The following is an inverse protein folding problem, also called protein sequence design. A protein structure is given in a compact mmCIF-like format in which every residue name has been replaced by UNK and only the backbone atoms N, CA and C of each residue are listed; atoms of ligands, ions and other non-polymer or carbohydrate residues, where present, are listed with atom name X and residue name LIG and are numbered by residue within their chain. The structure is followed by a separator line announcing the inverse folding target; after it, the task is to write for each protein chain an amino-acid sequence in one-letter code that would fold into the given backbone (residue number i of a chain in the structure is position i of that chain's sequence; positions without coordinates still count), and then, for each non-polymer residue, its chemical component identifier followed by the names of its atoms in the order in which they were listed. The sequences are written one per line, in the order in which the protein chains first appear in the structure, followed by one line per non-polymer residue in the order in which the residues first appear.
data_IF_744294394234
#
_entry.id   IF_744294394234
#
_cell.length_a   1.000
_cell.length_b   1.000
_cell.length_c   1.000
_cell.angle_alpha   90.00
_cell.angle_beta   90.00
_cell.angle_gamma   90.00
#
_symmetry.space_group_name_H-M   'P 1'
#
loop_
_entity.id
_entity.type
_entity.pdbx_description
1 polymer ?
#
# COMPACT_ATOMS: atom_id res chain seq x y z
N UNK A 1 -0.37 38.60 7.32
CA UNK A 1 -0.21 36.54 7.05
C UNK A 1 -0.25 36.62 5.34
N UNK A 2 0.86 35.78 5.05
CA UNK A 2 0.80 36.01 3.53
C UNK A 2 0.00 34.37 3.09
N UNK A 3 -0.44 34.80 2.48
CA UNK A 3 -1.62 33.62 1.18
C UNK A 3 -0.98 31.88 1.69
N UNK A 4 0.71 32.07 1.21
CA UNK A 4 1.27 31.13 1.52
C UNK A 4 1.41 30.27 2.93
N UNK A 5 1.35 30.45 4.00
CA UNK A 5 1.14 30.71 5.12
C UNK A 5 -0.02 29.69 5.63
N UNK A 6 -1.04 31.07 5.21
CA UNK A 6 -2.50 29.90 5.28
C UNK A 6 -2.68 28.74 4.78
N UNK A 7 -1.93 28.33 3.82
CA UNK A 7 -1.96 26.91 2.75
C UNK A 7 -1.06 26.15 3.56
N UNK A 8 -0.12 26.36 4.10
CA UNK A 8 0.91 25.67 5.00
C UNK A 8 0.08 25.12 6.22
N UNK A 9 -0.42 26.24 7.06
CA UNK A 9 -1.62 25.69 7.95
C UNK A 9 -2.57 25.20 7.52
N UNK A 10 -3.10 24.71 6.63
CA UNK A 10 -4.02 24.62 6.20
C UNK A 10 -3.82 22.46 6.26
N UNK A 11 -2.23 22.42 5.66
CA UNK A 11 -1.99 21.74 5.26
C UNK A 11 -1.37 20.28 6.61
N UNK A 12 -0.79 21.22 7.57
CA UNK A 12 -1.01 21.22 8.80
C UNK A 12 -1.85 20.61 9.43
N UNK A 13 -2.81 21.02 9.45
CA UNK A 13 -4.35 20.92 10.35
C UNK A 13 -4.69 19.39 10.01
N UNK A 14 -4.87 19.30 8.15
CA UNK A 14 -5.08 18.12 7.73
C UNK A 14 -4.20 16.83 8.07
N UNK A 15 -3.03 17.07 8.37
CA UNK A 15 -1.92 15.93 8.85
C UNK A 15 -2.41 15.57 10.29
N UNK A 16 -2.78 16.46 11.32
CA UNK A 16 -3.11 16.18 12.53
C UNK A 16 -4.59 15.73 12.63
N UNK A 17 -5.27 15.93 11.70
CA UNK A 17 -6.31 15.37 11.49
C UNK A 17 -6.05 14.13 11.01
N UNK A 18 -5.47 13.29 10.55
CA UNK A 18 -5.78 12.13 9.81
C UNK A 18 -4.65 11.04 10.70
N UNK A 19 -3.88 11.51 11.54
CA UNK A 19 -3.05 11.15 13.19
C UNK A 19 -4.34 10.91 13.91
N UNK A 20 -5.18 11.73 14.32
CA UNK A 20 -6.46 11.66 14.94
C UNK A 20 -7.46 10.35 14.42
N UNK A 21 -7.61 10.55 13.44
CA UNK A 21 -8.56 9.61 12.61
C UNK A 21 -7.49 8.05 13.23
N UNK A 22 -6.39 7.85 12.71
CA UNK A 22 -5.77 6.49 12.91
C UNK A 22 -5.92 6.13 14.46
N UNK A 23 -6.03 7.03 15.27
CA UNK A 23 -5.75 6.84 17.03
C UNK A 23 -7.06 6.32 17.19
N UNK A 24 -8.30 7.16 16.41
CA UNK A 24 -9.90 6.37 16.82
C UNK A 24 -9.50 4.84 16.08
N UNK A 25 -9.29 4.94 14.84
CA UNK A 25 -9.42 3.70 13.98
C UNK A 25 -8.78 2.35 15.11
N UNK A 26 -7.18 2.96 15.42
CA UNK A 26 -6.31 1.89 16.42
C UNK A 26 -7.14 1.55 17.78
N UNK A 27 -7.73 2.46 18.58
CA UNK A 27 -8.51 2.14 19.90
C UNK A 27 -9.65 1.33 19.77
N UNK A 28 -10.37 1.63 18.01
CA UNK A 28 -11.44 0.59 17.92
C UNK A 28 -10.98 -0.87 17.64
N UNK A 29 -9.80 -0.99 16.75
CA UNK A 29 -9.67 -2.46 17.08
C UNK A 29 -9.00 -2.96 17.95
N UNK A 30 -8.30 -2.21 19.30
CA UNK A 30 -7.89 -2.72 20.63
C UNK A 30 -8.55 -3.22 21.45
N UNK A 31 -9.66 -3.79 21.03
CA UNK A 31 -10.88 -4.26 21.66
C UNK A 31 -10.49 -5.44 21.83
N UNK A 32 -9.79 -6.26 21.75
CA UNK A 32 -9.54 -7.85 21.49
C UNK A 32 -7.87 -8.22 21.59
N UNK A 33 -7.59 -8.51 23.04
CA UNK A 33 -5.75 -8.84 23.23
C UNK A 33 -5.75 -10.07 22.86
N UNK A 34 -5.06 -10.62 21.66
CA UNK A 34 -4.61 -11.70 21.30
C UNK A 34 -3.13 -11.61 20.82
N UNK A 35 -2.49 -11.93 21.52
CA UNK A 35 -0.83 -11.08 20.89
C UNK A 35 0.12 -11.64 19.84
N UNK A 36 0.24 -11.10 19.28
CA UNK A 36 0.89 -11.56 17.59
C UNK A 36 2.16 -10.36 17.37
N UNK A 37 2.94 -10.05 18.19
CA UNK A 37 3.98 -9.74 18.11
C UNK A 37 4.75 -9.21 16.53
N UNK A 38 5.02 -7.69 16.05
CA UNK A 38 5.90 -7.74 15.52
C UNK A 38 5.37 -6.14 15.18
N UNK A 39 6.19 -4.92 15.97
CA UNK A 39 7.13 -4.37 16.12
C UNK A 39 7.89 -4.54 14.78
N UNK A 40 7.94 -3.65 13.86
CA UNK A 40 9.01 -3.22 13.15
C UNK A 40 8.82 -2.27 12.63
N UNK A 41 9.11 -1.09 13.57
CA UNK A 41 9.41 0.44 13.56
C UNK A 41 10.48 0.38 13.09
N UNK A 42 11.56 0.36 11.46
CA UNK A 42 12.59 1.04 11.00
C UNK A 42 12.05 2.10 10.44
N UNK A 43 12.74 3.37 10.79
CA UNK A 43 12.94 4.66 10.12
C UNK A 43 14.03 4.48 8.83
N UNK A 44 13.74 4.69 7.76
CA UNK A 44 14.79 5.12 7.22
C UNK A 44 15.41 4.76 6.66
N UNK A 45 15.92 4.35 5.11
CA UNK A 45 16.15 5.88 4.01
C UNK A 45 15.25 6.60 3.25
N UNK A 46 15.05 7.18 2.79
CA UNK A 46 14.91 7.85 1.18
C UNK A 46 15.93 7.61 0.30
N UNK A 47 15.53 6.33 -0.44
CA UNK A 47 16.01 5.50 -1.64
C UNK A 47 14.50 5.22 -2.98
N UNK A 48 14.60 6.39 -3.88
CA UNK A 48 13.91 6.01 -4.87
C UNK A 48 12.43 5.49 -4.52
N UNK A 49 11.35 5.91 -5.79
CA UNK A 49 10.12 5.59 -5.49
C UNK A 49 10.16 4.34 -5.58
N UNK A 50 10.30 3.49 -4.19
CA UNK A 50 10.06 2.17 -3.79
C UNK A 50 8.65 2.11 -3.63
N UNK A 51 8.30 1.66 -4.67
CA UNK A 51 6.47 0.74 -4.20
C UNK A 51 6.89 -0.27 -3.38
N UNK A 52 5.94 -0.22 -2.14
CA UNK A 52 5.38 -1.08 -1.01
C UNK A 52 5.15 -2.34 -1.77
N UNK A 53 5.91 -3.70 -1.54
CA UNK A 53 4.85 -4.90 -1.85
C UNK A 53 4.23 -5.29 -1.42
N UNK A 54 3.92 -4.81 -0.16
CA UNK A 54 2.47 -4.55 0.91
C UNK A 54 1.45 -3.70 -0.61
N UNK A 55 1.73 -2.70 -1.26
CA UNK A 55 0.29 -1.90 -1.81
C UNK A 55 0.10 -3.12 -3.09
N UNK A 56 0.98 -3.43 -3.80
CA UNK A 56 1.11 -4.41 -4.80
C UNK A 56 0.35 -6.16 -4.73
N UNK A 57 0.42 -6.10 -3.32
CA UNK A 57 -0.18 -7.79 -2.84
C UNK A 57 -1.57 -7.29 -2.71
N UNK A 58 -1.43 -5.70 -2.18
CA UNK A 58 -3.11 -5.11 -2.03
C UNK A 58 -3.96 -5.28 -3.20
N UNK A 59 -3.27 -4.60 -4.63
CA UNK A 59 -4.35 -5.06 -5.83
C UNK A 59 -4.28 -5.56 -6.13
N UNK A 60 -3.06 -6.76 -6.03
CA UNK A 60 -3.24 -8.45 -6.84
C UNK A 60 -4.23 -9.13 -6.28
N UNK A 61 -4.14 -8.75 -4.48
CA UNK A 61 -5.15 -9.52 -3.73
C UNK A 61 -6.48 -9.05 -3.93
N UNK A 62 -7.19 -8.48 -3.97
CA UNK A 62 -8.49 -7.53 -4.72
C UNK A 62 -8.57 -8.15 -6.01
N UNK A 63 -7.91 -7.64 -7.15
CA UNK A 63 -8.49 -8.62 -8.43
C UNK A 63 -8.20 -9.97 -8.31
N UNK A 64 -7.68 -10.89 -7.53
CA UNK A 64 -7.48 -12.69 -7.18
C UNK A 64 -9.11 -12.66 -6.85
N UNK A 65 -9.20 -11.62 -5.35
CA UNK A 65 -10.90 -11.98 -5.29
C UNK A 65 -11.72 -11.51 -5.58
N UNK A 66 -11.98 -10.53 -6.69
CA UNK A 66 -12.98 -9.98 -7.69
C UNK A 66 -13.02 -11.48 -8.86
N UNK A 67 -12.33 -12.11 -8.65
CA UNK A 67 -12.32 -13.71 -9.71
C UNK A 67 -10.96 -13.84 -10.50
N UNK A 68 -9.82 -12.90 -10.59
CA UNK A 68 -9.00 -12.90 -11.81
C UNK A 68 -7.77 -13.40 -11.20
N UNK A 69 -8.34 -14.66 -10.05
CA UNK A 69 -6.86 -15.03 -9.20
C UNK A 69 -6.16 -15.79 -11.11
N UNK A 70 -6.28 -16.48 -11.93
CA UNK A 70 -4.81 -17.19 -12.81
C UNK A 70 -4.86 -16.02 -13.65
N UNK A 71 -5.54 -14.90 -13.69
CA UNK A 71 -4.84 -13.84 -14.53
C UNK A 71 -3.91 -13.01 -13.96
N UNK A 72 -3.46 -12.52 -12.42
CA UNK A 72 -3.01 -11.99 -11.13
C UNK A 72 -1.96 -13.31 -11.18
N UNK A 73 -1.91 -14.41 -11.61
CA UNK A 73 -0.70 -15.42 -11.25
C UNK A 73 -0.15 -15.70 -12.52
N UNK A 74 -0.47 -15.52 -13.68
CA UNK A 74 -0.15 -15.32 -15.12
C UNK A 74 0.64 -14.28 -14.84
N UNK A 75 0.33 -13.05 -14.90
CA UNK A 75 1.01 -11.82 -14.60
C UNK A 75 1.84 -11.72 -13.92
N UNK A 76 1.87 -12.10 -12.80
CA UNK A 76 3.90 -12.74 -11.76
C UNK A 76 4.11 -13.27 -12.66
N UNK A 77 4.08 -14.65 -13.25
CA UNK A 77 4.87 -15.47 -14.06
C UNK A 77 5.63 -14.72 -15.61
N UNK A 78 4.50 -14.21 -15.80
CA UNK A 78 5.00 -13.00 -17.16
C UNK A 78 6.44 -12.19 -16.66
N UNK A 79 6.39 -11.78 -15.47
CA UNK A 79 7.95 -11.30 -15.20
C UNK A 79 8.62 -11.85 -14.41
N UNK A 80 8.72 -13.13 -14.45
CA UNK A 80 9.98 -14.54 -14.34
C UNK A 80 9.66 -15.13 -13.29
N UNK A 81 8.85 -14.86 -12.75
CA UNK A 81 8.91 -15.39 -10.43
C UNK A 81 7.40 -16.42 -10.98
N UNK A 82 7.64 -17.01 -9.70
CA UNK A 82 6.13 -18.19 -8.93
C UNK A 82 5.53 -17.16 -7.84
N UNK A 83 6.13 -16.01 -7.58
CA UNK A 83 5.41 -15.34 -6.27
C UNK A 83 6.18 -14.11 -6.68
N UNK A 84 5.16 -13.08 -6.14
CA UNK A 84 5.30 -11.37 -6.06
C UNK A 84 6.41 -11.22 -4.98
N UNK A 85 6.90 -11.97 -4.16
CA UNK A 85 8.06 -11.72 -3.58
C UNK A 85 9.15 -11.96 -4.05
N UNK A 86 9.40 -13.01 -4.86
CA UNK A 86 10.42 -12.98 -6.12
C UNK A 86 10.83 -12.55 -7.00
N UNK A 87 9.85 -11.18 -7.44
CA UNK A 87 9.42 -10.56 -8.19
C UNK A 87 10.48 -9.13 -7.79
N UNK A 88 11.87 -8.67 -8.72
CA UNK A 88 12.48 -7.45 -8.48
C UNK A 88 11.78 -6.21 -8.27
N UNK A 89 11.65 -5.15 -7.34
CA UNK A 89 11.07 -3.71 -6.97
C UNK A 89 10.66 -3.00 -8.31
N UNK A 90 11.46 -3.10 -9.43
CA UNK A 90 11.84 -2.28 -10.66
C UNK A 90 10.40 -2.90 -11.51
N UNK A 91 10.20 -3.79 -11.57
CA UNK A 91 8.56 -4.11 -12.23
C UNK A 91 7.39 -4.38 -11.70
N UNK A 92 7.66 -3.67 -10.09
CA UNK A 92 6.32 -3.38 -9.28
C UNK A 92 5.66 -2.42 -10.13
N UNK A 93 5.80 -1.42 -10.12
CA UNK A 93 4.85 -0.30 -11.30
C UNK A 93 4.57 -1.02 -12.70
N UNK A 94 4.89 -1.83 -13.18
CA UNK A 94 4.41 -2.36 -14.48
C UNK A 94 3.78 -3.65 -13.99
N UNK A 95 3.64 -3.98 -12.88
CA UNK A 95 2.45 -5.17 -12.43
C UNK A 95 1.58 -4.39 -11.99
N UNK A 96 1.26 -3.37 -10.86
CA UNK A 96 0.55 -2.27 -10.75
C UNK A 96 -0.43 -2.10 -12.17
N UNK A 97 -0.34 -1.39 -13.15
CA UNK A 97 -0.08 -1.09 -13.91
C UNK A 97 -1.50 -2.11 -14.61
N UNK A 98 -0.66 -2.96 -15.15
CA UNK A 98 -0.99 -4.46 -15.86
C UNK A 98 -2.55 -5.04 -14.92
N UNK A 99 -2.34 -5.32 -13.27
CA UNK A 99 -3.29 -5.44 -12.33
C UNK A 99 -4.37 -4.34 -12.71
N UNK A 100 -3.94 -3.21 -12.46
CA UNK A 100 -5.36 -2.27 -13.00
C UNK A 100 -6.14 -2.46 -13.96
N UNK A 101 -5.58 -2.87 -14.69
CA UNK A 101 -5.72 -3.22 -16.37
C UNK A 101 -6.94 -4.45 -16.16
N UNK A 102 -6.82 -5.76 -15.07
CA UNK A 102 -7.62 -6.54 -15.00
C UNK A 102 -8.60 -6.63 -14.50
N UNK A 103 -9.72 -6.41 -15.10
CA UNK A 103 -11.34 -6.46 -14.40
C UNK A 103 -12.12 -5.11 -14.59
N UNK A 104 -10.71 -4.34 -16.04
CA UNK A 104 -12.14 -3.25 -16.12
C UNK A 104 -12.48 -3.64 -17.76
N UNK A 105 -13.05 -4.24 -18.00
CA UNK A 105 -13.62 -5.22 -18.68
C UNK A 105 -15.17 -5.39 -18.96
#
# INVERSE_FOLDING_TARGET
MSKIKLLLEVVNDMRSLADSIQAVCDAMTEGDPAPGAKAATEQEPVKEPDIPLEKVRMVLAEKSQIGFTAEVRGLIQKYGADKLSAVDKAYYSDILKDAEGLGNG
#
